data_IF_726950554878
#
_entry.id   IF_726950554878
#
_cell.length_a   1.000
_cell.length_b   1.000
_cell.length_c   1.000
_cell.angle_alpha   90.00
_cell.angle_beta   90.00
_cell.angle_gamma   90.00
#
_symmetry.space_group_name_H-M   'P 1'
#
loop_
_entity.id
_entity.type
_entity.pdbx_description
1 polymer ?
#
# COMPACT_ATOMS: atom_id res chain seq x y z
N UNK A 1 20.50 -40.57 35.68
CA UNK A 1 20.73 -39.92 37.46
C UNK A 1 19.95 -38.31 36.86
N UNK A 2 18.90 -38.56 37.82
CA UNK A 2 18.23 -36.91 38.26
C UNK A 2 17.42 -36.65 37.55
N UNK A 3 16.65 -37.22 37.41
CA UNK A 3 15.33 -35.66 36.81
C UNK A 3 15.08 -34.26 37.47
N UNK A 4 14.81 -33.90 36.98
CA UNK A 4 14.58 -32.47 37.25
C UNK A 4 12.77 -31.99 36.42
N UNK A 5 11.89 -32.19 37.35
CA UNK A 5 10.40 -31.88 36.97
C UNK A 5 10.26 -30.40 37.29
N UNK A 6 10.23 -29.34 36.05
CA UNK A 6 10.15 -27.92 36.77
C UNK A 6 8.50 -27.52 36.06
N UNK A 7 7.70 -27.02 37.04
CA UNK A 7 5.91 -27.30 37.13
C UNK A 7 5.66 -25.65 35.80
N UNK A 8 4.51 -26.20 35.46
CA UNK A 8 4.06 -25.09 34.86
C UNK A 8 2.89 -24.46 35.74
N UNK A 9 2.80 -23.03 35.82
CA UNK A 9 2.19 -22.15 36.61
C UNK A 9 1.19 -22.11 35.19
N UNK A 10 -0.23 -22.38 35.69
CA UNK A 10 -1.63 -22.06 34.69
C UNK A 10 -1.89 -20.98 35.94
N UNK A 11 -2.14 -19.93 35.63
CA UNK A 11 -2.40 -18.64 35.69
C UNK A 11 -4.00 -18.23 35.51
N UNK A 12 -4.93 -18.99 36.61
CA UNK A 12 -6.30 -18.87 36.71
C UNK A 12 -6.92 -17.08 37.02
N UNK A 13 -7.14 -16.20 35.80
CA UNK A 13 -7.81 -14.88 36.25
C UNK A 13 -9.00 -15.28 36.59
N UNK A 14 -9.47 -15.23 38.18
CA UNK A 14 -10.73 -14.88 38.75
C UNK A 14 -11.51 -13.86 38.54
N UNK A 15 -12.36 -13.62 38.13
CA UNK A 15 -13.51 -12.07 37.77
C UNK A 15 -14.67 -12.35 39.35
N UNK A 16 -14.06 -11.36 39.54
CA UNK A 16 -14.51 -10.96 41.23
C UNK A 16 -15.90 -9.61 40.57
N UNK A 17 -16.94 -10.08 40.77
CA UNK A 17 -18.18 -9.11 40.81
C UNK A 17 -18.58 -8.71 42.21
N UNK A 18 -18.01 -7.19 42.45
CA UNK A 18 -18.33 -6.60 43.49
C UNK A 18 -19.52 -5.79 43.09
N UNK A 19 -20.66 -6.34 43.40
CA UNK A 19 -22.00 -4.88 43.57
C UNK A 19 -22.00 -4.24 44.96
N UNK A 20 -22.24 -2.82 44.80
CA UNK A 20 -22.54 -2.15 45.41
C UNK A 20 -22.92 -0.49 45.07
N UNK A 21 -24.24 -0.68 45.71
CA UNK A 21 -24.97 0.56 45.75
C UNK A 21 -24.78 1.62 45.91
N UNK A 22 -24.85 2.82 45.18
CA UNK A 22 -24.90 4.41 45.53
C UNK A 22 -25.71 5.26 44.64
N UNK A 23 -26.25 6.15 45.36
CA UNK A 23 -27.52 6.58 44.80
C UNK A 23 -27.59 8.29 44.51
N UNK A 24 -28.01 8.25 43.46
CA UNK A 24 -28.78 9.22 42.50
C UNK A 24 -28.11 10.77 42.91
N UNK A 25 -27.23 11.67 41.93
CA UNK A 25 -27.26 12.94 42.23
C UNK A 25 -26.93 12.86 40.62
N UNK A 26 -28.25 13.71 40.18
CA UNK A 26 -28.38 14.11 38.88
C UNK A 26 -27.00 15.64 39.36
N UNK A 27 -26.88 15.95 38.14
CA UNK A 27 -26.05 16.43 37.78
C UNK A 27 -25.86 16.31 36.43
N UNK A 28 -26.56 17.34 35.24
CA UNK A 28 -27.01 17.11 33.79
C UNK A 28 -25.18 17.15 32.93
N UNK A 29 -25.18 16.56 32.83
CA UNK A 29 -24.07 16.14 31.35
C UNK A 29 -24.74 16.01 30.48
N UNK A 30 -24.78 17.53 29.52
CA UNK A 30 -25.19 17.16 28.31
C UNK A 30 -24.47 16.37 27.72
N UNK A 31 -25.29 15.76 26.58
CA UNK A 31 -24.37 14.81 25.86
C UNK A 31 -23.60 15.53 24.72
N UNK A 32 -22.26 15.25 25.19
CA UNK A 32 -20.91 15.28 24.08
C UNK A 32 -21.69 15.49 22.33
N UNK A 33 -21.24 16.70 22.34
CA UNK A 33 -21.90 16.89 20.50
C UNK A 33 -21.49 15.84 19.81
N UNK A 34 -22.16 15.05 19.44
CA UNK A 34 -21.99 14.39 18.00
C UNK A 34 -20.87 15.06 16.82
N UNK A 35 -19.69 13.88 17.73
CA UNK A 35 -18.69 14.71 16.44
C UNK A 35 -18.96 14.41 14.91
N UNK A 36 -19.01 15.74 14.64
CA UNK A 36 -19.38 15.70 13.13
C UNK A 36 -18.58 14.70 12.22
N UNK A 37 -19.41 13.18 11.81
CA UNK A 37 -18.57 12.64 10.91
C UNK A 37 -18.82 13.28 9.52
N UNK A 38 -17.29 13.87 9.04
CA UNK A 38 -17.19 14.82 7.77
C UNK A 38 -17.81 13.98 6.65
N UNK A 39 -19.01 14.34 6.56
CA UNK A 39 -19.94 13.52 5.17
C UNK A 39 -18.73 13.77 4.03
N UNK A 40 -17.65 13.03 3.60
CA UNK A 40 -17.64 12.77 2.80
C UNK A 40 -18.15 12.77 1.93
N UNK A 41 -18.70 13.36 0.73
CA UNK A 41 -19.60 12.91 -0.70
C UNK A 41 -18.91 11.29 -1.01
N UNK A 42 -19.95 10.53 -0.98
CA UNK A 42 -19.57 9.36 -1.54
C UNK A 42 -19.57 9.08 -3.29
N UNK A 43 -18.56 9.09 -3.45
CA UNK A 43 -17.72 9.23 -4.88
C UNK A 43 -19.14 8.50 -5.58
N UNK A 44 -19.61 9.06 -6.87
CA UNK A 44 -20.05 8.00 -7.36
C UNK A 44 -19.31 7.53 -8.24
N UNK A 45 -19.87 6.40 -8.86
CA UNK A 45 -18.73 5.59 -9.99
C UNK A 45 -18.62 6.40 -11.01
N UNK A 46 -18.78 7.36 -11.37
CA UNK A 46 -18.64 8.30 -12.58
C UNK A 46 -17.15 8.88 -12.06
N UNK A 47 -17.30 9.24 -10.73
CA UNK A 47 -16.18 10.23 -10.18
C UNK A 47 -14.63 9.25 -9.87
N UNK A 48 -14.96 7.73 -10.32
CA UNK A 48 -13.61 6.68 -9.83
C UNK A 48 -12.42 6.57 -10.74
N UNK A 49 -11.27 6.91 -10.62
CA UNK A 49 -10.44 7.12 -11.17
C UNK A 49 -10.35 5.73 -12.70
N UNK A 50 -10.11 6.13 -13.62
CA UNK A 50 -9.80 5.12 -14.95
C UNK A 50 -8.26 5.23 -15.24
N UNK A 51 -7.98 4.23 -15.06
CA UNK A 51 -6.80 3.47 -15.65
C UNK A 51 -6.15 3.66 -17.09
N UNK A 52 -5.06 3.69 -17.10
CA UNK A 52 -4.66 4.33 -18.34
C UNK A 52 -5.12 2.44 -19.02
N UNK A 53 -5.68 3.17 -20.28
CA UNK A 53 -6.19 1.56 -21.59
C UNK A 53 -5.31 0.98 -21.68
N UNK A 54 -5.26 -0.62 -21.63
CA UNK A 54 -4.35 -1.25 -21.85
C UNK A 54 -3.76 -1.47 -23.24
N UNK A 55 -4.15 -0.83 -23.96
CA UNK A 55 -3.93 -0.45 -25.50
C UNK A 55 -2.89 0.19 -25.26
N UNK A 56 -2.47 1.55 -24.69
CA UNK A 56 -1.49 2.20 -24.19
C UNK A 56 -0.53 2.01 -22.94
N UNK A 57 -0.37 0.92 -23.19
CA UNK A 57 0.52 0.22 -21.98
C UNK A 57 2.06 -0.05 -22.96
N UNK A 58 2.73 0.42 -22.58
CA UNK A 58 3.76 0.28 -24.00
C UNK A 58 5.08 0.10 -22.57
N UNK A 59 6.52 -0.92 -23.17
CA UNK A 59 7.63 -0.24 -22.44
C UNK A 59 8.28 0.84 -22.51
N UNK A 60 8.66 1.90 -21.27
CA UNK A 60 9.29 3.15 -20.90
C UNK A 60 8.64 3.94 -20.97
N UNK A 61 7.08 3.94 -20.85
CA UNK A 61 6.21 4.58 -20.65
C UNK A 61 5.23 3.87 -19.01
N UNK A 62 5.59 4.91 -17.58
CA UNK A 62 4.77 4.23 -17.17
C UNK A 62 2.85 4.54 -17.26
N UNK A 63 2.11 4.00 -16.95
CA UNK A 63 0.92 3.63 -17.07
C UNK A 63 0.41 3.85 -15.57
N UNK A 64 -0.76 5.13 -15.79
CA UNK A 64 -1.39 5.06 -14.05
C UNK A 64 -2.25 4.37 -14.42
N UNK A 65 -2.25 3.19 -13.27
CA UNK A 65 -3.13 2.00 -12.76
C UNK A 65 -3.68 2.52 -11.44
N UNK A 66 -5.03 2.55 -10.99
CA UNK A 66 -5.85 2.58 -9.95
C UNK A 66 -6.35 1.43 -9.67
N UNK A 67 -6.13 0.86 -8.57
CA UNK A 67 -6.77 -0.02 -7.27
C UNK A 67 -7.89 0.16 -7.56
N UNK A 68 -8.85 1.21 -7.08
CA UNK A 68 -9.72 1.42 -7.73
C UNK A 68 -10.91 1.81 -8.85
N UNK A 69 -10.43 1.62 -9.91
CA UNK A 69 -11.03 1.51 -11.03
C UNK A 69 -11.67 0.13 -11.17
N UNK A 70 -12.92 0.69 -11.75
CA UNK A 70 -14.13 -0.53 -11.39
C UNK A 70 -13.68 -1.71 -12.35
N UNK A 71 -12.95 -1.51 -13.54
CA UNK A 71 -12.47 -3.02 -13.85
C UNK A 71 -12.17 -3.70 -13.29
N UNK A 72 -11.63 -3.94 -12.45
CA UNK A 72 -10.71 -5.05 -11.22
C UNK A 72 -11.16 -4.59 -9.38
N UNK A 73 -11.74 -3.15 -9.34
CA UNK A 73 -11.58 -2.87 -7.56
C UNK A 73 -12.46 -3.88 -7.02
N UNK A 74 -13.34 -4.59 -7.55
CA UNK A 74 -14.27 -5.92 -6.67
C UNK A 74 -13.63 -6.75 -7.05
N UNK A 75 -12.13 -7.10 -7.67
CA UNK A 75 -11.78 -8.49 -7.41
C UNK A 75 -11.10 -8.98 -5.97
N UNK A 76 -11.17 -10.03 -5.72
CA UNK A 76 -10.66 -10.80 -4.35
C UNK A 76 -8.85 -10.58 -4.15
N UNK A 77 -8.64 -9.77 -3.03
CA UNK A 77 -7.23 -9.97 -2.66
C UNK A 77 -7.04 -9.86 -1.73
N UNK A 78 -6.49 -10.70 -0.75
CA UNK A 78 -6.00 -11.04 0.63
C UNK A 78 -7.16 -10.91 2.09
N UNK A 79 -8.23 -11.27 1.44
CA UNK A 79 -9.38 -11.56 2.55
C UNK A 79 -10.18 -10.71 2.13
N UNK A 80 -10.13 -9.57 1.38
CA UNK A 80 -10.88 -8.13 1.03
C UNK A 80 -11.25 -8.30 -0.24
N UNK A 81 -10.81 -7.01 -1.27
CA UNK A 81 -10.87 -6.75 -2.44
C UNK A 81 -9.43 -5.85 -3.03
N UNK A 82 -9.53 -6.19 -4.71
CA UNK A 82 -8.24 -5.12 -5.01
C UNK A 82 -7.99 -3.51 -4.50
N UNK A 83 -9.80 -2.95 -4.54
CA UNK A 83 -9.84 -1.47 -4.12
C UNK A 83 -9.43 -1.38 -2.57
N UNK A 84 -9.14 -2.51 -1.57
CA UNK A 84 -8.86 -2.04 -0.29
C UNK A 84 -7.68 -2.56 -0.78
N UNK A 85 -6.99 -3.80 -0.92
CA UNK A 85 -5.61 -4.20 -0.07
C UNK A 85 -4.51 -4.60 -1.24
N UNK A 86 -4.72 -4.08 -2.17
CA UNK A 86 -3.77 -4.29 -3.68
C UNK A 86 -2.98 -2.90 -4.04
N UNK A 87 -2.81 -1.98 -3.46
CA UNK A 87 -1.46 -1.25 -3.81
C UNK A 87 -0.50 -2.16 -4.31
N UNK A 88 0.45 -2.64 -3.89
CA UNK A 88 1.66 -3.62 -3.55
C UNK A 88 1.18 -4.02 -5.11
N UNK A 89 0.49 -5.19 -5.75
CA UNK A 89 -0.09 -5.23 -7.10
C UNK A 89 -0.66 -4.94 -7.87
N UNK A 90 -1.00 -3.38 -7.72
CA UNK A 90 -1.10 -2.67 -8.99
C UNK A 90 0.25 -1.59 -9.10
N UNK A 91 0.71 -1.51 -7.72
CA UNK A 91 2.38 -0.50 -8.10
C UNK A 91 3.10 -1.37 -9.04
N UNK A 92 3.44 -2.72 -8.72
CA UNK A 92 4.18 -3.53 -9.57
C UNK A 92 3.35 -3.74 -10.86
N UNK A 93 2.56 -4.06 -11.22
CA UNK A 93 1.95 -4.09 -12.62
C UNK A 93 2.43 -2.46 -13.12
N UNK A 94 2.47 -1.20 -12.68
CA UNK A 94 2.76 -0.52 -13.69
C UNK A 94 4.32 -0.27 -13.66
N UNK A 95 5.02 -0.56 -12.88
CA UNK A 95 6.72 -1.02 -12.97
C UNK A 95 6.80 -1.97 -13.75
N UNK A 96 6.32 -2.92 -13.69
CA UNK A 96 6.51 -4.50 -14.57
C UNK A 96 5.94 -4.05 -15.92
N UNK A 97 5.27 -3.49 -16.32
CA UNK A 97 4.48 -2.60 -17.80
C UNK A 97 5.82 -1.36 -18.50
N UNK A 98 6.58 -0.89 -17.63
CA UNK A 98 7.43 0.39 -17.64
C UNK A 98 8.37 -0.47 -17.90
N UNK A 99 9.27 -1.58 -17.02
CA UNK A 99 10.17 -2.38 -17.58
C UNK A 99 10.16 -3.75 -18.73
N UNK A 100 9.37 -4.03 -18.78
CA UNK A 100 9.13 -5.19 -19.94
C UNK A 100 8.06 -5.05 -21.23
N UNK A 101 7.10 -3.66 -21.26
CA UNK A 101 6.05 -3.24 -22.29
C UNK A 101 5.07 -4.76 -21.95
N UNK A 102 5.39 -5.32 -21.40
CA UNK A 102 4.26 -6.81 -21.75
C UNK A 102 2.88 -6.33 -20.92
N UNK A 103 1.90 -6.99 -21.66
CA UNK A 103 0.31 -6.18 -21.06
C UNK A 103 -0.07 -7.94 -20.32
N UNK A 104 0.50 -8.74 -20.20
CA UNK A 104 -0.55 -10.58 -19.57
C UNK A 104 -0.97 -10.16 -17.99
N UNK A 105 -0.11 -9.19 -17.47
CA UNK A 105 -0.99 -9.02 -15.99
C UNK A 105 -1.61 -8.18 -16.10
N UNK A 106 -2.83 -7.63 -15.18
CA UNK A 106 -3.42 -6.44 -14.92
C UNK A 106 -3.75 -6.21 -13.45
N UNK A 107 -3.58 -5.31 -12.53
CA UNK A 107 -3.79 -5.14 -11.33
C UNK A 107 -4.61 -6.17 -10.68
N UNK A 108 -5.47 -7.07 -11.51
CA UNK A 108 -6.48 -8.06 -10.70
C UNK A 108 -5.46 -9.23 -10.77
N UNK A 109 -5.08 -9.71 -11.96
CA UNK A 109 -4.55 -10.77 -12.44
C UNK A 109 -2.97 -10.79 -11.51
N UNK A 110 -2.35 -9.75 -11.71
CA UNK A 110 -1.52 -9.73 -10.27
C UNK A 110 -1.43 -9.62 -9.21
N UNK A 111 -2.50 -9.63 -8.89
CA UNK A 111 -3.29 -9.57 -7.38
C UNK A 111 -3.29 -10.94 -7.06
N UNK A 112 -3.94 -11.23 -7.82
CA UNK A 112 -4.73 -12.39 -8.27
C UNK A 112 -3.89 -13.47 -7.96
N UNK A 113 -2.26 -13.67 -8.73
CA UNK A 113 -1.07 -14.02 -8.80
C UNK A 113 -0.59 -14.35 -7.23
N UNK A 114 -0.21 -13.34 -6.96
CA UNK A 114 0.65 -12.62 -5.08
C UNK A 114 -0.63 -13.27 -4.34
N UNK A 115 -1.43 -13.31 -4.17
CA UNK A 115 -2.22 -13.74 -3.58
C UNK A 115 -2.59 -15.62 -3.47
N UNK A 116 -2.10 -16.08 -4.49
CA UNK A 116 -2.13 -17.99 -5.09
C UNK A 116 -0.83 -18.39 -4.21
N UNK A 117 -0.05 -16.93 -4.18
CA UNK A 117 1.74 -17.34 -4.11
C UNK A 117 1.88 -16.93 -2.58
N UNK A 118 0.81 -16.47 -1.66
CA UNK A 118 0.89 -16.18 -0.26
C UNK A 118 1.48 -15.13 0.13
N UNK A 119 1.53 -14.17 -0.70
CA UNK A 119 2.13 -13.22 -0.28
C UNK A 119 1.08 -11.99 -0.07
N UNK A 120 -0.28 -12.24 0.35
CA UNK A 120 -0.97 -11.37 0.92
C UNK A 120 -1.94 -12.12 2.16
N UNK A 121 -1.59 -12.96 3.25
CA UNK A 121 -1.45 -13.36 4.20
C UNK A 121 -2.50 -12.81 5.16
N UNK A 122 -2.00 -11.59 5.15
CA UNK A 122 -2.98 -10.72 6.50
C UNK A 122 -3.70 -9.50 6.00
N UNK A 123 -3.81 -9.48 4.54
CA UNK A 123 -4.83 -8.82 4.20
C UNK A 123 -3.98 -7.61 3.47
N UNK A 124 -2.90 -7.47 3.87
CA UNK A 124 -1.60 -6.41 3.02
C UNK A 124 -0.67 -7.39 2.24
N UNK A 125 0.17 -6.50 1.44
CA UNK A 125 1.09 -6.91 0.17
C UNK A 125 2.19 -7.20 1.15
N UNK A 126 2.86 -8.41 1.36
CA UNK A 126 4.23 -8.74 2.00
C UNK A 126 5.34 -7.89 1.36
N UNK A 127 6.16 -7.49 1.70
CA UNK A 127 7.55 -7.08 1.36
C UNK A 127 8.07 -7.96 0.36
N UNK A 128 8.16 -8.94 0.54
CA UNK A 128 8.98 -9.99 -0.26
C UNK A 128 8.13 -10.31 -1.63
N UNK A 129 7.34 -9.55 -1.78
CA UNK A 129 6.59 -9.74 -3.28
C UNK A 129 6.93 -8.53 -3.98
N UNK A 130 7.78 -7.82 -3.45
CA UNK A 130 8.84 -6.68 -4.31
C UNK A 130 9.84 -7.08 -4.31
N UNK A 131 10.59 -8.28 -3.96
CA UNK A 131 11.94 -9.05 -4.42
C UNK A 131 11.80 -10.73 -5.14
N UNK A 132 11.24 -11.74 -4.11
CA UNK A 132 10.91 -12.68 -4.39
C UNK A 132 9.70 -12.84 -5.65
N UNK A 133 8.72 -12.06 -5.59
CA UNK A 133 7.56 -12.50 -6.24
C UNK A 133 7.73 -11.35 -7.90
N UNK A 134 8.82 -10.18 -7.73
CA UNK A 134 9.02 -9.41 -8.92
C UNK A 134 10.33 -10.50 -9.84
N UNK A 135 10.70 -11.28 -9.12
CA UNK A 135 12.04 -12.29 -9.83
C UNK A 135 11.22 -13.38 -10.29
N UNK A 136 10.14 -13.55 -10.09
CA UNK A 136 8.82 -14.55 -10.71
C UNK A 136 8.46 -13.80 -11.97
N UNK A 137 8.63 -12.95 -12.13
CA UNK A 137 8.13 -12.61 -13.56
C UNK A 137 9.71 -12.14 -14.52
N UNK A 138 11.02 -12.06 -14.17
CA UNK A 138 12.02 -12.02 -14.80
C UNK A 138 12.37 -10.66 -14.04
N UNK A 139 11.82 -9.92 -13.53
CA UNK A 139 12.20 -8.28 -12.86
C UNK A 139 13.11 -8.22 -11.52
N UNK A 140 14.23 -8.37 -11.73
CA UNK A 140 15.10 -7.67 -10.54
C UNK A 140 14.52 -6.31 -9.68
N UNK A 141 14.94 -6.26 -8.55
CA UNK A 141 14.83 -5.51 -7.54
C UNK A 141 15.49 -4.91 -6.17
N UNK A 142 16.11 -4.07 -6.03
CA UNK A 142 16.81 -3.94 -5.20
C UNK A 142 16.47 -3.24 -4.20
N UNK A 143 15.97 -3.79 -2.77
CA UNK A 143 15.42 -2.79 -1.39
C UNK A 143 16.64 -2.06 -0.75
N UNK A 144 16.10 -0.76 -0.17
CA UNK A 144 16.94 -0.07 0.60
C UNK A 144 16.33 0.38 1.46
N UNK A 145 17.00 1.24 3.19
CA UNK A 145 16.16 2.27 3.50
C UNK A 145 15.92 3.70 2.56
N UNK A 146 15.05 3.83 2.76
CA UNK A 146 14.33 5.23 1.96
C UNK A 146 15.10 5.96 2.03
N UNK A 147 15.74 6.99 1.23
CA UNK A 147 16.67 7.93 1.08
C UNK A 147 16.97 8.31 -0.51
N UNK A 148 16.98 9.73 -0.01
CA UNK A 148 17.20 11.15 -1.24
C UNK A 148 18.16 10.32 -2.21
N UNK A 149 19.45 10.19 -2.35
CA UNK A 149 20.53 9.86 -2.97
C UNK A 149 20.05 8.32 -3.98
N UNK A 150 19.88 7.38 -3.35
CA UNK A 150 19.34 5.98 -3.66
C UNK A 150 18.23 6.13 -4.60
N UNK A 151 17.23 6.65 -3.99
CA UNK A 151 16.18 7.06 -4.96
C UNK A 151 16.16 8.01 -6.52
N UNK A 152 17.22 8.98 -6.43
CA UNK A 152 17.55 9.91 -7.46
C UNK A 152 18.47 9.07 -8.13
N UNK A 153 19.41 8.60 -7.84
CA UNK A 153 20.84 7.86 -8.32
C UNK A 153 19.83 6.28 -9.28
N UNK A 154 18.43 5.82 -8.72
CA UNK A 154 17.78 4.62 -9.35
C UNK A 154 16.82 5.34 -10.47
N UNK A 155 16.23 6.43 -10.28
CA UNK A 155 15.31 7.41 -11.11
C UNK A 155 16.19 7.79 -12.61
N UNK A 156 17.45 8.78 -11.97
CA UNK A 156 18.08 9.39 -13.18
C UNK A 156 18.62 8.05 -13.99
N UNK A 157 18.65 6.60 -14.00
CA UNK A 157 19.31 5.43 -14.39
C UNK A 157 17.46 4.81 -15.07
N UNK A 158 16.44 5.56 -15.46
CA UNK A 158 15.52 5.07 -15.96
C UNK A 158 15.08 3.97 -14.99
N UNK A 159 15.31 3.21 -13.82
CA UNK A 159 14.87 2.45 -12.99
C UNK A 159 14.01 2.65 -11.61
N UNK A 160 12.14 2.41 -12.36
CA UNK A 160 11.16 2.87 -11.52
C UNK A 160 11.63 2.45 -9.85
N UNK A 161 11.28 3.09 -9.07
CA UNK A 161 11.51 2.88 -7.16
C UNK A 161 9.55 3.12 -7.07
N UNK A 162 9.63 1.77 -6.52
CA UNK A 162 8.25 1.42 -5.47
C UNK A 162 8.97 1.64 -4.14
N UNK A 163 8.12 2.76 -3.28
CA UNK A 163 8.64 3.02 -2.12
C UNK A 163 7.58 2.50 -0.89
N UNK A 164 7.25 2.55 0.44
CA UNK A 164 6.07 1.88 1.41
C UNK A 164 6.16 2.82 2.07
N UNK A 165 5.10 3.76 2.13
CA UNK A 165 4.66 4.98 2.31
C UNK A 165 4.03 4.77 3.95
N UNK A 166 4.29 5.58 5.00
CA UNK A 166 4.09 5.35 6.46
C UNK A 166 2.65 6.56 6.27
N UNK A 167 2.32 6.52 7.33
CA UNK A 167 1.32 7.76 7.84
C UNK A 167 1.80 9.20 7.69
N UNK A 168 0.47 10.09 6.60
CA UNK A 168 1.35 11.17 6.32
C UNK A 168 0.18 11.18 4.85
N UNK A 169 0.65 12.37 3.86
CA UNK A 169 -0.28 12.52 2.61
C UNK A 169 -0.73 11.42 1.80
N UNK A 170 -0.08 10.57 1.96
CA UNK A 170 -0.35 8.91 0.79
C UNK A 170 -0.94 8.26 1.49
N UNK A 171 -0.94 8.30 2.57
CA UNK A 171 -1.72 7.30 3.39
C UNK A 171 -2.12 7.68 5.10
N UNK A 172 -3.29 6.68 5.35
CA UNK A 172 -3.52 6.41 7.04
C UNK A 172 -3.06 4.97 7.90
N UNK A 173 -2.49 4.17 6.84
CA UNK A 173 -1.95 3.14 7.37
C UNK A 173 -0.29 2.42 6.74
N UNK A 174 -0.57 1.95 5.45
CA UNK A 174 0.58 1.61 4.68
C UNK A 174 -0.02 1.76 3.98
N UNK A 175 1.15 1.90 2.60
CA UNK A 175 0.93 2.01 1.66
C UNK A 175 1.94 2.03 0.37
N UNK A 176 1.90 1.46 -0.73
CA UNK A 176 3.02 1.21 -2.15
C UNK A 176 2.59 2.35 -3.22
N UNK A 177 3.39 3.28 -3.26
CA UNK A 177 3.33 3.81 -4.95
C UNK A 177 4.51 3.82 -5.44
N UNK A 178 4.76 4.06 -6.61
CA UNK A 178 5.68 4.38 -7.88
C UNK A 178 6.22 5.65 -8.01
N UNK A 179 7.42 5.46 -7.90
CA UNK A 179 8.23 6.46 -8.32
C UNK A 179 8.80 6.27 -9.81
N UNK A 180 8.54 7.47 -10.82
CA UNK A 180 9.39 7.38 -12.09
C UNK A 180 10.02 8.23 -12.90
N UNK A 181 10.39 9.32 -12.04
CA UNK A 181 11.17 10.33 -12.47
C UNK A 181 11.34 11.16 -11.83
N UNK A 182 12.13 11.89 -11.73
CA UNK A 182 12.62 13.07 -10.75
C UNK A 182 13.68 14.28 -12.08
N UNK A 183 12.61 15.18 -11.95
CA UNK A 183 13.33 16.68 -12.28
C UNK A 183 14.81 17.07 -11.86
N UNK A 184 15.10 18.12 -12.10
CA UNK A 184 16.02 18.98 -11.77
C UNK A 184 15.94 19.83 -10.72
N UNK A 185 14.95 19.86 -10.42
CA UNK A 185 14.82 20.49 -9.22
C UNK A 185 14.28 19.55 -7.50
N UNK A 186 14.29 18.43 -8.32
CA UNK A 186 14.18 17.47 -7.03
C UNK A 186 12.98 16.89 -6.69
N UNK A 187 12.09 17.15 -7.74
CA UNK A 187 10.22 16.54 -7.67
C UNK A 187 10.73 15.18 -8.13
N UNK A 188 9.52 14.37 -7.72
CA UNK A 188 9.33 13.26 -8.01
C UNK A 188 7.95 12.92 -9.10
N UNK A 189 8.00 12.30 -9.82
CA UNK A 189 6.57 11.58 -10.76
C UNK A 189 6.03 10.49 -9.85
N UNK A 190 4.94 10.46 -9.56
CA UNK A 190 4.27 9.68 -8.51
C UNK A 190 3.11 9.15 -9.28
N UNK A 191 2.82 7.80 -9.10
CA UNK A 191 1.95 7.19 -9.54
C UNK A 191 1.47 6.31 -8.37
N UNK A 192 0.69 6.89 -7.63
CA UNK A 192 -0.63 6.16 -6.62
C UNK A 192 -1.11 5.94 -7.24
N UNK A 193 -1.61 4.29 -6.79
CA UNK A 193 -2.51 3.15 -6.66
C UNK A 193 -4.26 3.59 -6.35
N UNK A 194 -3.59 4.40 -5.37
CA UNK A 194 -5.07 4.98 -4.55
C UNK A 194 -5.35 6.53 -4.74
N UNK A 195 -4.84 7.21 -5.50
CA UNK A 195 -5.31 8.74 -6.00
C UNK A 195 -5.14 8.65 -7.59
N UNK A 196 -5.58 9.18 -8.24
CA UNK A 196 -5.32 10.21 -9.36
C UNK A 196 -4.89 11.65 -8.87
N UNK A 197 -5.47 12.16 -7.84
CA UNK A 197 -5.27 13.72 -7.38
C UNK A 197 -3.59 13.29 -7.27
N UNK A 198 -3.64 12.49 -6.19
CA UNK A 198 -1.82 12.38 -6.29
C UNK A 198 -0.87 11.99 -6.79
N UNK A 199 -1.46 11.27 -8.33
CA UNK A 199 -0.64 11.50 -9.49
C UNK A 199 -0.46 11.66 -10.28
N UNK A 200 -1.39 13.27 -10.27
CA UNK A 200 -1.68 14.03 -11.01
C UNK A 200 -0.35 15.68 -11.09
N UNK A 201 -0.02 15.76 -9.96
CA UNK A 201 1.56 16.49 -9.85
C UNK A 201 2.87 15.72 -9.45
N UNK A 202 3.96 16.30 -9.45
CA UNK A 202 4.74 15.78 -8.81
C UNK A 202 4.98 16.18 -7.42
N UNK A 203 5.79 15.78 -7.02
CA UNK A 203 6.31 15.92 -4.90
C UNK A 203 7.92 16.01 -5.21
N UNK A 204 8.17 16.47 -4.20
CA UNK A 204 8.98 16.99 -3.90
C UNK A 204 10.04 15.33 -3.01
N UNK A 205 10.87 15.54 -3.50
CA UNK A 205 11.75 13.73 -3.08
C UNK A 205 11.85 13.88 -1.36
N UNK A 206 12.13 14.81 -1.01
CA UNK A 206 12.01 14.63 0.84
C UNK A 206 11.09 14.84 1.09
N UNK A 207 9.92 15.24 0.78
CA UNK A 207 8.40 14.55 1.12
C UNK A 207 7.95 13.49 0.99
N UNK A 208 8.63 12.73 0.09
CA UNK A 208 8.47 10.89 -0.03
C UNK A 208 9.28 10.46 1.42
N UNK A 209 10.63 11.16 1.04
CA UNK A 209 11.28 10.36 1.81
C UNK A 209 11.22 9.90 3.69
N UNK A 210 10.71 11.63 3.87
CA UNK A 210 10.46 11.79 5.38
C UNK A 210 9.00 10.83 5.51
N UNK A 211 8.47 10.54 4.60
CA UNK A 211 6.90 9.68 4.58
C UNK A 211 6.95 8.39 4.44
N UNK A 212 8.56 7.60 4.27
CA UNK A 212 8.44 6.19 3.86
C UNK A 212 9.65 5.85 4.43
N UNK A 213 9.16 4.08 4.50
CA UNK A 213 10.54 3.42 5.33
C UNK A 213 11.52 2.82 4.54
N UNK A 214 10.89 1.97 3.23
CA UNK A 214 11.90 1.53 2.10
C UNK A 214 11.42 1.78 1.35
N UNK A 215 12.32 1.39 0.00
CA UNK A 215 12.37 1.49 -1.19
C UNK A 215 12.98 0.26 -1.95
N UNK A 216 11.98 0.33 -3.11
CA UNK A 216 12.81 -0.94 -4.08
C UNK A 216 13.32 -0.55 -5.85
N UNK A 217 14.68 -0.37 -5.91
CA UNK A 217 14.13 -0.01 -7.23
C UNK A 217 14.59 -1.54 -8.32
N UNK A 218 13.19 -1.26 -9.30
CA UNK A 218 13.61 -2.14 -10.14
C UNK A 218 14.49 -2.16 -11.31
N UNK A 219 14.43 -3.40 -12.01
CA UNK A 219 15.20 -3.34 -13.74
C UNK A 219 15.27 -4.90 -14.05
N UNK A 220 15.55 -4.74 -15.14
CA UNK A 220 15.25 -6.04 -15.85
C UNK A 220 16.60 -6.21 -15.73
#
# INVERSE_FOLDING_TARGET
LRIRRGLLATLIVIFGIIGALFGAISAGVEPASEATQLDMPLMSPADLPISTPKKSWTQGKMPYLYQTDPMWAQRPYGGGTVRDNACGPTAFTMAYVYLTGRIDYTPATMAAWADAHGYAPSGSTEWSFMTEGAAAFGVSSKMFDSNKDQISAALSQGKPVISLMNIGDFTNVGHFIVLSDIDDSGNVTVHDPASAWRSSHTWPIDSIVDQSTYSWAFSL
#
